data_IF_907375917873
#
_entry.id   IF_907375917873
#
_cell.length_a   1.000
_cell.length_b   1.000
_cell.length_c   1.000
_cell.angle_alpha   90.00
_cell.angle_beta   90.00
_cell.angle_gamma   90.00
#
_symmetry.space_group_name_H-M   'P 1'
#
loop_
_entity.id
_entity.type
_entity.pdbx_description
1 polymer ?
#
# COMPACT_ATOMS: atom_id res chain seq x y z
N UNK A 1 -57.70 52.86 -18.54
CA UNK A 1 -56.21 52.54 -19.17
C UNK A 1 -55.29 52.41 -17.83
N UNK A 2 -55.16 53.54 -17.29
CA UNK A 2 -54.70 53.57 -16.33
C UNK A 2 -54.25 52.76 -15.09
N UNK A 3 -55.59 52.28 -14.66
CA UNK A 3 -55.19 51.43 -13.52
C UNK A 3 -54.75 49.81 -14.23
N UNK A 4 -55.28 49.34 -15.81
CA UNK A 4 -54.47 48.14 -16.12
C UNK A 4 -52.50 48.49 -16.17
N UNK A 5 -52.56 49.42 -16.33
CA UNK A 5 -50.83 49.64 -16.49
C UNK A 5 -50.86 49.77 -15.61
N UNK A 6 -50.94 50.31 -14.27
CA UNK A 6 -50.39 50.46 -12.59
C UNK A 6 -50.56 48.65 -11.91
N UNK A 7 -51.40 47.98 -12.80
CA UNK A 7 -51.66 46.50 -12.03
C UNK A 7 -49.94 45.67 -12.69
N UNK A 8 -49.99 45.99 -14.06
CA UNK A 8 -48.91 45.26 -15.00
C UNK A 8 -47.26 45.94 -14.09
N UNK A 9 -47.15 46.77 -14.09
CA UNK A 9 -46.12 47.32 -12.82
C UNK A 9 -45.96 46.78 -11.80
N UNK A 10 -47.49 46.47 -10.93
CA UNK A 10 -46.73 45.77 -9.67
C UNK A 10 -46.78 44.26 -9.77
N UNK A 11 -47.64 44.02 -10.50
CA UNK A 11 -47.26 42.23 -11.25
C UNK A 11 -45.66 42.14 -11.55
N UNK A 12 -45.19 43.24 -12.45
CA UNK A 12 -43.93 42.54 -12.75
C UNK A 12 -42.76 43.39 -11.57
N UNK A 13 -42.96 44.19 -11.01
CA UNK A 13 -41.87 44.01 -9.99
C UNK A 13 -42.51 42.37 -8.84
N UNK A 14 -43.55 42.56 -8.36
CA UNK A 14 -43.54 41.71 -7.67
C UNK A 14 -43.03 39.62 -8.35
N UNK A 15 -43.29 39.75 -9.64
CA UNK A 15 -42.31 38.72 -10.23
C UNK A 15 -40.70 38.58 -10.49
N UNK A 16 -40.39 40.37 -10.58
CA UNK A 16 -38.99 40.05 -10.37
C UNK A 16 -38.44 39.33 -8.94
N UNK A 17 -39.32 40.28 -8.00
CA UNK A 17 -38.82 40.31 -6.84
C UNK A 17 -38.68 38.14 -6.07
N UNK A 18 -39.76 37.65 -6.78
CA UNK A 18 -40.30 36.60 -6.61
C UNK A 18 -38.99 35.45 -7.21
N UNK A 19 -38.80 35.90 -8.66
CA UNK A 19 -37.43 35.40 -9.39
C UNK A 19 -36.00 35.56 -8.58
N UNK A 20 -35.86 37.14 -8.24
CA UNK A 20 -35.03 37.45 -7.77
C UNK A 20 -34.31 36.57 -6.22
N UNK A 21 -35.55 35.93 -5.44
CA UNK A 21 -35.33 35.50 -3.88
C UNK A 21 -35.32 33.73 -4.42
N UNK A 22 -36.21 33.32 -5.48
CA UNK A 22 -35.78 31.42 -6.04
C UNK A 22 -34.11 31.47 -6.44
N UNK A 23 -33.80 32.71 -7.01
CA UNK A 23 -32.28 32.47 -7.83
C UNK A 23 -31.18 32.88 -6.65
N UNK A 24 -31.88 33.88 -5.23
CA UNK A 24 -31.01 33.53 -4.41
C UNK A 24 -31.01 32.18 -3.28
N UNK A 25 -32.06 31.78 -3.20
CA UNK A 25 -31.97 30.07 -2.80
C UNK A 25 -31.67 29.43 -3.54
N UNK A 26 -31.55 28.92 -4.56
CA UNK A 26 -30.62 27.99 -5.52
C UNK A 26 -29.44 28.31 -5.10
N UNK A 27 -28.81 29.52 -5.55
CA UNK A 27 -27.32 30.30 -5.71
C UNK A 27 -26.67 29.44 -3.86
N UNK A 28 -27.79 29.62 -3.16
CA UNK A 28 -27.27 29.47 -2.29
C UNK A 28 -27.39 28.31 -0.94
N UNK A 29 -28.32 27.51 -1.65
CA UNK A 29 -28.65 25.87 -0.65
C UNK A 29 -27.64 25.17 -0.33
N UNK A 30 -26.64 25.56 -0.94
CA UNK A 30 -25.24 24.72 -0.53
C UNK A 30 -23.90 25.44 0.31
N UNK A 31 -24.16 26.49 -0.14
CA UNK A 31 -23.01 27.15 0.43
C UNK A 31 -23.69 28.20 1.20
N UNK A 32 -24.59 28.80 1.84
CA UNK A 32 -25.30 29.42 2.59
C UNK A 32 -26.71 28.79 3.35
N UNK A 33 -27.21 27.48 3.83
CA UNK A 33 -28.04 26.70 3.67
C UNK A 33 -29.17 27.44 5.28
N UNK A 34 -28.54 28.14 5.67
CA UNK A 34 -29.10 29.08 6.96
C UNK A 34 -30.09 30.39 6.36
N UNK A 35 -28.85 30.91 5.19
CA UNK A 35 -29.52 32.05 4.57
C UNK A 35 -30.70 31.81 3.52
N UNK A 36 -30.10 30.74 2.88
CA UNK A 36 -31.53 29.98 1.99
C UNK A 36 -32.65 29.33 2.78
N UNK A 37 -32.91 28.88 3.59
CA UNK A 37 -33.48 28.87 4.66
C UNK A 37 -34.50 29.57 4.95
N UNK A 38 -33.56 30.28 5.78
CA UNK A 38 -34.03 32.03 6.41
C UNK A 38 -35.42 32.66 5.34
N UNK A 39 -34.88 32.48 4.28
CA UNK A 39 -36.14 33.42 2.83
C UNK A 39 -36.94 33.05 3.05
N UNK A 40 -37.44 31.26 3.26
CA UNK A 40 -38.70 30.88 3.23
C UNK A 40 -39.51 31.13 1.74
N UNK A 41 -39.13 30.49 0.90
CA UNK A 41 -39.61 30.71 -0.29
C UNK A 41 -39.72 29.10 -1.09
N UNK A 42 -40.17 29.34 -2.09
CA UNK A 42 -39.80 27.75 -3.05
C UNK A 42 -38.75 28.18 -3.55
N UNK A 43 -38.41 27.21 -4.51
CA UNK A 43 -37.95 25.67 -3.71
C UNK A 43 -37.26 25.91 -2.84
N UNK A 44 -37.49 24.84 -1.42
CA UNK A 44 -37.05 24.92 0.14
C UNK A 44 -36.43 23.85 0.12
N UNK A 45 -36.66 22.39 -0.84
CA UNK A 45 -36.09 21.09 -0.38
C UNK A 45 -34.79 20.92 -0.42
N UNK A 46 -33.53 21.40 -1.03
CA UNK A 46 -32.12 21.33 -0.98
C UNK A 46 -32.04 22.17 0.44
N UNK A 47 -32.30 23.55 0.43
CA UNK A 47 -32.17 24.46 1.30
C UNK A 47 -32.51 23.42 2.87
N UNK A 48 -33.46 22.68 3.18
CA UNK A 48 -33.64 22.27 4.37
C UNK A 48 -33.01 21.23 4.66
N UNK A 49 -32.94 20.66 3.66
CA UNK A 49 -31.69 19.19 3.96
C UNK A 49 -30.63 19.67 4.13
N UNK A 50 -29.74 20.50 3.47
CA UNK A 50 -28.62 20.68 3.93
C UNK A 50 -28.81 21.75 5.34
N UNK A 51 -29.75 22.68 5.50
CA UNK A 51 -29.47 23.25 6.79
C UNK A 51 -29.34 22.27 7.80
N UNK A 52 -30.36 20.94 7.67
CA UNK A 52 -30.48 19.89 8.59
C UNK A 52 -29.24 19.35 9.08
N UNK A 53 -28.53 19.05 7.63
CA UNK A 53 -27.24 18.37 7.50
C UNK A 53 -25.84 19.09 7.93
N UNK A 54 -26.28 20.17 7.78
CA UNK A 54 -25.52 21.47 8.25
C UNK A 54 -25.00 21.70 10.22
N UNK A 55 -26.51 21.60 10.67
CA UNK A 55 -26.10 21.63 12.20
C UNK A 55 -26.31 20.15 12.52
N UNK A 56 -26.82 19.26 12.23
CA UNK A 56 -26.11 17.82 12.07
C UNK A 56 -24.66 17.57 12.54
N UNK A 57 -24.01 17.97 11.58
CA UNK A 57 -22.59 17.88 11.31
C UNK A 57 -21.67 18.84 12.63
N UNK A 58 -22.37 19.91 13.05
CA UNK A 58 -22.11 20.83 14.08
C UNK A 58 -22.11 20.28 15.32
N UNK A 59 -23.03 19.39 15.57
CA UNK A 59 -23.05 18.87 16.83
C UNK A 59 -22.20 17.77 16.86
N UNK A 60 -22.41 16.50 15.49
CA UNK A 60 -21.14 15.60 15.50
C UNK A 60 -19.99 15.80 15.93
N UNK A 61 -19.66 17.23 15.23
CA UNK A 61 -18.26 17.35 15.73
C UNK A 61 -18.16 17.58 17.32
N UNK A 62 -18.75 17.99 17.99
CA UNK A 62 -18.99 17.97 19.55
C UNK A 62 -18.91 16.71 20.62
N UNK A 63 -20.11 15.78 19.67
CA UNK A 63 -20.21 14.54 20.20
C UNK A 63 -20.38 13.62 19.10
N UNK A 64 -19.35 12.85 19.08
CA UNK A 64 -19.58 12.15 17.39
C UNK A 64 -20.82 11.10 18.05
N UNK A 65 -21.24 10.94 19.39
CA UNK A 65 -22.67 10.26 18.79
C UNK A 65 -23.93 10.58 18.90
N UNK A 66 -23.92 11.89 18.56
CA UNK A 66 -24.63 12.25 18.45
C UNK A 66 -25.66 12.33 17.29
N UNK A 67 -26.95 11.92 17.41
CA UNK A 67 -27.68 11.39 16.60
C UNK A 67 -28.59 12.37 16.15
N UNK A 68 -29.33 12.55 14.80
CA UNK A 68 -30.09 13.33 14.66
C UNK A 68 -31.50 13.39 15.18
N UNK A 69 -31.73 14.96 15.74
CA UNK A 69 -32.57 15.72 16.50
C UNK A 69 -34.02 15.73 15.58
N UNK A 70 -35.09 15.78 16.79
CA UNK A 70 -36.37 15.85 15.95
C UNK A 70 -36.26 16.86 14.55
N UNK A 71 -35.78 18.33 14.91
CA UNK A 71 -35.97 19.37 14.14
C UNK A 71 -35.06 19.19 12.56
N UNK A 72 -34.38 18.59 13.12
CA UNK A 72 -33.16 18.04 11.77
C UNK A 72 -34.08 17.09 10.96
N UNK A 73 -34.79 16.13 11.66
CA UNK A 73 -35.62 15.17 10.99
C UNK A 73 -36.19 15.70 10.06
N UNK A 74 -37.38 16.66 10.94
CA UNK A 74 -38.21 17.39 10.27
C UNK A 74 -37.88 17.76 9.11
N UNK A 75 -37.06 18.50 9.05
CA UNK A 75 -36.45 19.71 7.93
C UNK A 75 -36.22 18.46 6.91
N UNK A 76 -35.54 17.30 7.20
CA UNK A 76 -35.25 16.13 6.05
C UNK A 76 -36.54 15.62 5.38
N UNK A 77 -37.37 15.23 6.13
CA UNK A 77 -38.89 14.67 5.83
C UNK A 77 -39.49 15.93 4.85
N UNK A 78 -39.16 17.09 5.57
CA UNK A 78 -39.67 18.09 4.78
C UNK A 78 -39.63 18.20 2.94
N UNK A 79 -38.03 17.90 3.23
CA UNK A 79 -36.95 17.92 2.05
C UNK A 79 -37.06 16.64 1.20
N UNK A 80 -37.11 15.91 1.96
CA UNK A 80 -37.68 14.96 1.16
C UNK A 80 -39.11 14.77 0.00
N UNK A 81 -39.89 15.02 0.81
CA UNK A 81 -41.42 15.27 0.10
C UNK A 81 -41.36 16.04 -1.00
N UNK A 82 -40.45 17.18 -0.95
CA UNK A 82 -40.13 18.28 -1.78
C UNK A 82 -39.39 17.71 -3.19
N UNK A 83 -38.63 17.26 -2.57
CA UNK A 83 -37.53 16.57 -3.44
C UNK A 83 -37.07 15.44 -3.45
N UNK A 84 -37.45 14.18 -3.61
CA UNK A 84 -37.70 12.63 -3.60
C UNK A 84 -36.30 12.16 -3.25
N UNK A 85 -35.37 12.91 -4.70
CA UNK A 85 -34.48 12.24 -4.98
C UNK A 85 -32.79 12.92 -4.00
N UNK A 86 -33.49 13.92 -3.46
CA UNK A 86 -32.87 14.60 -2.16
C UNK A 86 -31.46 13.69 -1.45
N UNK A 87 -30.45 13.28 -1.48
CA UNK A 87 -29.35 12.33 -1.07
C UNK A 87 -29.19 13.05 0.59
N UNK A 88 -29.32 14.34 0.42
CA UNK A 88 -29.23 14.56 1.77
C UNK A 88 -30.04 14.40 3.02
N UNK A 89 -31.64 14.69 2.14
CA UNK A 89 -32.16 14.41 2.89
C UNK A 89 -32.63 12.84 3.40
N UNK A 90 -32.60 11.83 2.58
CA UNK A 90 -32.69 10.47 2.36
C UNK A 90 -31.09 9.57 3.51
N UNK A 91 -30.03 10.42 4.11
CA UNK A 91 -28.66 9.82 4.49
C UNK A 91 -29.31 10.76 5.87
N UNK A 92 -29.91 11.75 6.17
CA UNK A 92 -30.63 11.78 7.96
C UNK A 92 -31.96 11.20 8.04
N UNK A 93 -32.69 10.23 7.50
CA UNK A 93 -33.77 9.56 7.76
C UNK A 93 -32.96 8.26 7.79
N UNK A 94 -32.03 7.62 6.97
CA UNK A 94 -31.86 6.50 7.01
C UNK A 94 -30.76 6.14 8.20
N UNK A 95 -30.07 7.56 8.85
CA UNK A 95 -29.11 7.27 9.94
C UNK A 95 -30.34 7.03 11.37
N UNK A 96 -31.31 7.35 11.15
CA UNK A 96 -32.05 7.20 12.32
C UNK A 96 -33.19 5.61 12.29
N UNK A 97 -32.89 5.52 11.28
CA UNK A 97 -33.70 4.36 10.89
C UNK A 97 -33.04 2.89 11.77
N UNK A 98 -33.78 1.71 12.63
CA UNK A 98 -33.10 0.58 13.31
C UNK A 98 -32.29 -0.09 12.10
N UNK A 99 -31.51 -0.80 12.57
CA UNK A 99 -30.36 -1.87 11.62
C UNK A 99 -31.64 -2.60 11.27
N UNK A 100 -31.63 -3.19 9.66
CA UNK A 100 -32.73 -4.12 9.46
C UNK A 100 -32.57 -4.06 7.89
N UNK A 101 -33.20 -5.09 7.53
CA UNK A 101 -33.32 -5.28 5.38
C UNK A 101 -33.52 -4.07 5.28
N UNK A 102 -34.88 -3.39 5.62
CA UNK A 102 -35.24 -2.04 4.85
C UNK A 102 -34.29 -0.71 5.06
N UNK A 103 -33.76 -0.53 6.57
CA UNK A 103 -32.60 0.47 6.45
C UNK A 103 -31.50 0.56 5.11
N UNK A 104 -30.99 -1.40 5.03
CA UNK A 104 -29.95 -1.31 4.06
C UNK A 104 -30.20 -1.49 2.89
N UNK A 105 -31.73 -2.23 2.12
CA UNK A 105 -32.05 -2.19 1.31
C UNK A 105 -32.18 0.03 0.88
N UNK A 106 -32.99 1.09 1.68
CA UNK A 106 -33.03 2.35 1.43
C UNK A 106 -30.63 2.70 1.20
N UNK A 107 -30.77 2.46 1.96
CA UNK A 107 -29.00 2.88 2.08
C UNK A 107 -28.44 2.45 0.94
N UNK A 108 -28.67 1.36 0.49
CA UNK A 108 -27.91 0.68 -0.88
C UNK A 108 -28.63 1.90 -2.23
N UNK A 109 -29.91 1.84 -1.43
CA UNK A 109 -30.83 2.73 -3.25
C UNK A 109 -30.25 4.09 -2.93
N UNK A 110 -30.07 4.84 -2.01
CA UNK A 110 -29.49 6.06 -1.65
C UNK A 110 -28.60 5.83 -2.09
N UNK A 111 -27.38 5.38 -1.85
CA UNK A 111 -25.76 5.33 -2.33
C UNK A 111 -25.70 5.06 -4.18
N UNK A 112 -26.86 4.46 -5.04
CA UNK A 112 -26.76 4.79 -6.19
C UNK A 112 -27.18 6.36 -6.62
N UNK A 113 -27.67 6.43 -5.48
CA UNK A 113 -28.24 8.62 -6.38
C UNK A 113 -27.00 9.51 -6.09
N UNK A 114 -26.11 9.46 -5.24
CA UNK A 114 -24.90 9.79 -5.04
C UNK A 114 -23.69 9.50 -4.57
N UNK A 115 -22.39 10.44 -5.01
CA UNK A 115 -20.92 9.47 -4.68
C UNK A 115 -20.29 10.50 -3.83
N UNK A 116 -20.67 11.64 -3.30
CA UNK A 116 -20.71 13.11 -2.65
C UNK A 116 -21.12 13.39 -0.97
N UNK A 117 -21.88 12.14 -0.84
CA UNK A 117 -22.57 12.64 0.29
C UNK A 117 -21.71 11.50 1.31
N UNK A 118 -21.11 12.30 2.17
CA UNK A 118 -19.98 11.92 2.88
C UNK A 118 -20.72 10.96 4.39
N UNK A 119 -22.15 11.53 5.08
CA UNK A 119 -22.74 10.67 5.73
C UNK A 119 -22.85 9.50 5.54
N UNK A 120 -23.70 8.99 4.53
CA UNK A 120 -24.39 7.85 3.81
C UNK A 120 -23.14 7.62 2.97
N UNK A 121 -22.16 7.71 2.78
CA UNK A 121 -20.97 6.87 2.57
C UNK A 121 -19.98 6.30 4.17
N UNK A 122 -20.12 6.72 4.91
CA UNK A 122 -19.88 6.70 6.18
C UNK A 122 -20.88 5.46 6.52
N UNK A 123 -22.10 5.12 6.35
CA UNK A 123 -23.36 4.77 7.27
C UNK A 123 -22.83 3.30 6.53
N UNK A 124 -22.49 3.25 4.68
CA UNK A 124 -22.54 2.23 4.01
C UNK A 124 -21.24 1.50 4.76
N UNK A 125 -19.99 2.19 5.15
CA UNK A 125 -18.94 1.62 5.17
C UNK A 125 -19.22 1.07 7.19
N UNK A 126 -19.78 1.19 7.45
CA UNK A 126 -19.91 1.20 9.08
C UNK A 126 -21.04 -0.10 9.09
N UNK A 127 -22.19 -0.25 8.07
CA UNK A 127 -22.78 -1.30 7.98
C UNK A 127 -22.19 -2.14 7.94
N UNK A 128 -21.27 -2.54 6.51
CA UNK A 128 -20.23 -3.22 6.03
C UNK A 128 -19.90 -3.77 6.67
N UNK A 129 -18.98 -3.07 7.48
CA UNK A 129 -17.70 -3.45 8.99
C UNK A 129 -19.00 -4.25 10.00
N UNK A 130 -20.26 -3.89 10.66
CA UNK A 130 -20.73 -4.40 11.15
C UNK A 130 -21.29 -5.97 11.03
N UNK A 131 -21.30 -6.42 9.56
CA UNK A 131 -21.89 -7.31 8.89
C UNK A 131 -20.68 -8.37 7.96
N UNK A 132 -19.25 -8.11 8.69
CA UNK A 132 -18.21 -8.67 8.26
C UNK A 132 -18.46 -8.46 6.49
N UNK A 133 -18.89 -7.75 5.83
CA UNK A 133 -19.17 -7.97 4.39
C UNK A 133 -17.85 -6.87 4.29
N UNK A 134 -17.23 -7.51 3.46
CA UNK A 134 -14.91 -7.28 3.26
C UNK A 134 -15.41 -6.32 1.77
N UNK A 135 -16.44 -7.19 0.99
CA UNK A 135 -16.48 -6.47 -0.37
C UNK A 135 -17.51 -5.17 -0.58
N UNK A 136 -18.38 -5.06 0.33
CA UNK A 136 -18.71 -3.58 0.36
C UNK A 136 -17.91 -3.30 1.47
N UNK A 137 -17.67 -3.23 2.07
CA UNK A 137 -16.71 -2.24 3.10
C UNK A 137 -15.46 -1.30 2.07
N UNK A 138 -14.88 -2.37 1.57
CA UNK A 138 -13.87 -1.79 0.45
C UNK A 138 -14.61 -1.39 -0.35
N UNK A 139 -15.60 -1.53 -1.48
CA UNK A 139 -15.58 -0.75 -1.95
C UNK A 139 -15.97 0.61 -1.70
N UNK A 140 -17.00 0.54 -0.36
CA UNK A 140 -17.05 2.02 -0.07
C UNK A 140 -15.76 2.88 0.32
N UNK A 141 -15.28 2.54 1.13
CA UNK A 141 -14.10 3.17 1.37
C UNK A 141 -12.84 3.73 0.39
N UNK A 142 -12.93 2.69 -1.15
CA UNK A 142 -12.55 3.30 -2.25
C UNK A 142 -13.06 4.21 -2.34
N UNK A 143 -14.63 4.07 -2.96
CA UNK A 143 -15.46 5.61 -3.15
C UNK A 143 -15.57 6.59 -2.39
N UNK A 144 -15.27 6.53 -0.95
CA UNK A 144 -15.01 7.71 0.07
C UNK A 144 -13.80 8.61 -0.26
N UNK A 145 -12.62 7.90 -0.41
CA UNK A 145 -11.40 8.01 -0.78
C UNK A 145 -11.25 9.21 -2.13
N UNK A 146 -12.19 9.27 -3.17
CA UNK A 146 -12.07 9.69 -4.14
C UNK A 146 -13.15 10.95 -4.07
N UNK A 147 -13.83 10.95 -3.22
CA UNK A 147 -14.15 11.97 -3.03
C UNK A 147 -14.34 12.86 -1.61
N UNK A 148 -13.74 12.30 -1.25
CA UNK A 148 -13.58 13.40 0.29
C UNK A 148 -12.00 13.12 0.34
N UNK A 149 -11.23 14.78 0.16
CA UNK A 149 -10.06 14.71 0.39
C UNK A 149 -9.33 14.56 1.49
N UNK A 150 -10.35 15.19 2.84
CA UNK A 150 -10.10 15.60 4.26
C UNK A 150 -9.94 14.23 4.98
N UNK A 151 -10.78 13.30 4.57
CA UNK A 151 -10.93 11.81 5.09
C UNK A 151 -9.64 10.63 4.04
N UNK A 152 -9.20 11.17 3.37
CA UNK A 152 -8.60 10.28 2.54
C UNK A 152 -7.03 9.48 3.27
N UNK A 153 -6.85 10.64 3.96
CA UNK A 153 -5.92 9.63 4.54
C UNK A 153 -5.86 8.55 6.02
N UNK A 154 -7.51 9.04 6.94
CA UNK A 154 -8.29 8.39 7.70
C UNK A 154 -8.37 7.15 6.82
N UNK A 155 -9.22 7.09 5.84
CA UNK A 155 -9.96 5.92 5.05
C UNK A 155 -8.78 4.73 4.25
N UNK A 156 -7.52 5.39 3.60
CA UNK A 156 -6.66 5.06 2.84
C UNK A 156 -5.47 3.55 4.31
N UNK A 157 -5.76 4.42 5.59
CA UNK A 157 -5.17 4.05 6.38
C UNK A 157 -5.97 2.88 7.31
N UNK A 158 -7.48 2.88 7.33
CA UNK A 158 -8.80 2.05 8.13
C UNK A 158 -8.35 0.94 6.56
N UNK A 159 -8.24 1.21 5.69
CA UNK A 159 -8.16 -0.22 4.17
C UNK A 159 -6.58 -0.70 4.98
N UNK A 160 -5.87 -0.01 4.82
CA UNK A 160 -4.40 -0.97 4.94
C UNK A 160 -4.26 -1.72 6.23
N UNK A 161 -4.86 -1.64 7.46
CA UNK A 161 -5.10 -1.99 8.57
C UNK A 161 -6.04 -3.19 8.40
N UNK A 162 -7.51 -3.03 7.81
CA UNK A 162 -8.42 -4.08 7.13
C UNK A 162 -7.79 -5.07 6.52
N UNK A 163 -6.64 -4.69 5.59
CA UNK A 163 -5.97 -5.79 4.89
C UNK A 163 -5.71 -7.41 5.85
N UNK A 164 -5.73 -7.04 6.89
CA UNK A 164 -5.11 -8.20 7.99
C UNK A 164 -6.45 -9.05 8.05
N UNK A 165 -7.84 -8.68 7.57
CA UNK A 165 -8.82 -9.40 7.31
C UNK A 165 -8.81 -10.45 6.47
N UNK A 166 -9.56 -11.96 6.98
CA UNK A 166 -9.75 -12.58 6.08
C UNK A 166 -10.89 -12.30 4.46
N UNK A 167 -10.67 -12.61 3.74
CA UNK A 167 -10.92 -12.16 2.49
C UNK A 167 -10.83 -10.54 1.84
N UNK A 168 -10.00 -10.67 2.83
CA UNK A 168 -9.51 -8.69 2.25
C UNK A 168 -8.74 -8.77 0.98
N UNK A 169 -8.20 -9.71 0.39
CA UNK A 169 -7.61 -10.03 -0.65
C UNK A 169 -8.35 -9.68 -2.08
N UNK A 170 -9.44 -10.94 -1.81
CA UNK A 170 -10.27 -11.13 -2.96
C UNK A 170 -11.37 -9.72 -2.76
N UNK A 171 -11.46 -9.11 -2.40
CA UNK A 171 -12.38 -7.53 -2.09
C UNK A 171 -11.71 -6.62 -2.48
N UNK A 172 -10.15 -6.51 -2.44
CA UNK A 172 -8.96 -5.34 -2.57
C UNK A 172 -8.52 -5.61 -3.66
N UNK A 173 -8.30 -6.84 -5.04
CA UNK A 173 -8.33 -7.22 -5.59
C UNK A 173 -8.89 -6.46 -6.98
N UNK A 174 -9.94 -5.86 -6.82
CA UNK A 174 -10.69 -5.40 -7.94
C UNK A 174 -10.44 -4.07 -7.91
N UNK A 175 -10.16 -3.73 -6.26
CA UNK A 175 -9.85 -1.97 -6.11
C UNK A 175 -8.68 -1.40 -6.18
N UNK A 176 -7.94 -1.97 -5.62
CA UNK A 176 -6.63 -1.57 -6.22
C UNK A 176 -6.12 -2.21 -7.38
N UNK A 177 -6.57 -3.06 -8.28
CA UNK A 177 -6.27 -3.73 -9.28
C UNK A 177 -6.59 -2.36 -10.52
N UNK A 178 -7.59 -1.63 -10.38
CA UNK A 178 -7.79 -0.25 -11.19
C UNK A 178 -6.48 0.36 -11.01
N UNK A 179 -5.61 0.40 -10.48
CA UNK A 179 -4.14 1.69 -10.14
C UNK A 179 -5.02 2.83 -9.55
N UNK A 180 -5.64 3.16 -8.57
CA UNK A 180 -6.42 4.29 -7.91
C UNK A 180 -5.62 4.97 -7.94
N UNK A 181 -5.09 6.55 -7.85
CA UNK A 181 -4.78 7.49 -7.63
C UNK A 181 -4.29 7.54 -6.34
N UNK A 182 -4.79 7.24 -5.01
CA UNK A 182 -4.58 7.03 -3.81
C UNK A 182 -4.04 5.50 -3.46
N UNK A 183 -3.72 4.38 -4.67
CA UNK A 183 -3.01 3.08 -4.09
C UNK A 183 -1.78 3.39 -3.84
N UNK A 184 -0.86 4.44 -4.56
CA UNK A 184 0.69 4.74 -3.57
C UNK A 184 0.25 4.66 -2.49
N UNK A 185 -0.12 5.59 -1.43
CA UNK A 185 -0.72 5.86 0.04
C UNK A 185 -0.96 4.61 0.40
N UNK A 186 -1.76 3.67 -0.21
CA UNK A 186 -2.62 2.74 0.69
C UNK A 186 -1.03 1.52 0.82
N UNK A 187 0.07 1.50 -0.22
CA UNK A 187 0.88 0.50 -0.42
C UNK A 187 2.30 1.12 0.84
N UNK A 188 2.03 2.43 0.91
CA UNK A 188 3.28 3.07 1.63
C UNK A 188 2.75 2.80 3.11
N UNK A 189 1.19 2.94 3.31
CA UNK A 189 0.56 2.55 4.93
C UNK A 189 0.74 0.88 4.97
N UNK A 190 0.16 -0.21 4.24
CA UNK A 190 -0.13 -1.28 4.16
C UNK A 190 1.53 -2.58 4.48
N UNK A 191 2.10 -1.77 4.24
CA UNK A 191 4.00 -2.26 4.57
C UNK A 191 4.32 -2.20 5.98
N UNK A 192 3.81 -0.96 6.94
CA UNK A 192 3.80 -0.41 7.79
C UNK A 192 2.89 -1.14 8.76
N UNK A 193 2.64 -2.42 8.61
CA UNK A 193 1.45 -2.86 9.31
C UNK A 193 1.45 -4.12 9.10
N UNK A 194 1.97 -4.70 10.52
CA UNK A 194 2.81 -6.56 10.71
C UNK A 194 1.62 -7.44 10.51
N UNK A 195 0.55 -6.95 10.70
CA UNK A 195 -0.37 -8.21 10.45
C UNK A 195 -1.00 -8.28 9.66
N UNK A 196 -1.14 -7.42 8.42
CA UNK A 196 -1.31 -6.91 7.25
C UNK A 196 -0.40 -7.57 5.78
N UNK A 197 0.95 -8.01 6.42
CA UNK A 197 1.87 -8.49 5.31
C UNK A 197 1.52 -9.14 4.54
N UNK A 198 0.99 -10.26 5.03
CA UNK A 198 1.06 -11.39 4.49
C UNK A 198 -0.19 -11.57 3.65
N UNK A 199 -1.55 -10.42 3.55
CA UNK A 199 -2.15 -10.59 3.00
C UNK A 199 -1.69 -9.53 2.14
N UNK A 200 -0.96 -8.03 2.20
CA UNK A 200 0.04 -7.46 1.38
C UNK A 200 0.04 -7.91 0.15
N UNK A 201 1.12 -9.07 0.56
CA UNK A 201 1.82 -9.59 -0.44
C UNK A 201 1.38 -10.88 -1.27
N UNK A 202 0.04 -11.45 -1.11
CA UNK A 202 -1.08 -12.13 -1.31
C UNK A 202 -1.88 -11.35 -2.64
N UNK A 203 -2.26 -9.68 -2.37
CA UNK A 203 -3.10 -9.03 -2.85
C UNK A 203 -2.09 -8.15 -3.99
N UNK A 204 -0.84 -7.96 -3.86
CA UNK A 204 0.23 -7.94 -5.05
C UNK A 204 0.72 -8.51 -6.17
N UNK A 205 0.57 -10.03 -5.68
CA UNK A 205 0.73 -10.74 -6.62
C UNK A 205 -0.87 -11.20 -7.28
N UNK A 206 -1.86 -10.84 -6.86
CA UNK A 206 -3.15 -11.05 -7.21
C UNK A 206 -3.20 -9.89 -8.78
N UNK A 207 -2.68 -8.60 -7.81
CA UNK A 207 -3.13 -7.23 -8.75
C UNK A 207 -1.70 -7.68 -9.98
N UNK A 208 -0.93 -8.14 -9.83
CA UNK A 208 0.58 -8.53 -11.15
C UNK A 208 -0.05 -9.21 -12.30
N UNK A 209 -1.38 -10.25 -11.90
CA UNK A 209 -1.67 -11.17 -12.90
C UNK A 209 -2.66 -10.39 -13.67
N UNK A 210 -3.68 -11.58 -14.67
CA UNK A 210 -4.30 -10.68 -14.90
C UNK A 210 -6.19 -10.68 -14.54
N UNK A 211 -6.60 -9.74 -14.79
CA UNK A 211 -7.02 -8.58 -15.60
C UNK A 211 -5.97 -7.64 -15.58
N UNK A 212 -5.14 -6.95 -14.16
CA UNK A 212 -4.31 -6.31 -13.77
C UNK A 212 -3.43 -5.95 -14.97
N UNK A 213 -2.55 -6.82 -14.30
CA UNK A 213 -1.46 -7.12 -14.55
C UNK A 213 -0.48 -5.64 -14.67
N UNK A 214 -0.20 -5.59 -13.41
CA UNK A 214 0.73 -4.57 -12.44
C UNK A 214 1.98 -5.56 -12.51
N UNK A 215 3.01 -5.42 -13.64
CA UNK A 215 3.83 -6.55 -13.46
C UNK A 215 4.91 -5.41 -13.22
N UNK A 216 4.80 -3.78 -13.02
CA UNK A 216 5.83 -3.09 -12.81
C UNK A 216 6.65 -2.92 -11.21
N UNK A 217 7.95 -3.17 -10.75
CA UNK A 217 7.96 -3.79 -9.17
C UNK A 217 8.15 -2.07 -8.64
N UNK A 218 7.71 -2.12 -7.87
CA UNK A 218 7.87 -0.40 -7.40
C UNK A 218 8.70 -0.06 -6.16
N UNK A 219 8.99 0.76 -5.56
CA UNK A 219 9.87 0.75 -4.21
C UNK A 219 9.26 -0.02 -2.78
N UNK A 220 7.67 -0.10 -2.99
CA UNK A 220 6.74 -0.77 -1.87
C UNK A 220 7.03 -2.30 -2.29
N UNK A 221 7.37 -2.69 -3.08
CA UNK A 221 7.76 -4.19 -3.72
C UNK A 221 8.35 -4.58 -2.64
N UNK A 222 9.73 -3.73 -2.68
CA UNK A 222 10.85 -3.72 -1.90
C UNK A 222 10.54 -3.47 -0.44
N UNK A 223 9.87 -2.83 -0.11
CA UNK A 223 9.69 -2.62 1.31
C UNK A 223 9.28 -3.90 1.74
N UNK A 224 7.49 -4.42 1.50
CA UNK A 224 7.11 -5.39 1.66
C UNK A 224 8.06 -6.44 2.05
N UNK A 225 8.92 -6.68 0.48
CA UNK A 225 9.81 -8.24 0.25
C UNK A 225 10.99 -8.09 1.92
N UNK A 226 11.25 -6.96 2.07
CA UNK A 226 12.44 -6.42 3.54
C UNK A 226 11.70 -6.59 4.72
N UNK A 227 10.23 -6.34 4.54
CA UNK A 227 9.39 -6.23 6.18
C UNK A 227 8.82 -7.85 6.71
N UNK A 228 8.56 -8.53 5.40
CA UNK A 228 8.26 -9.97 5.50
C UNK A 228 9.27 -11.27 5.79
N UNK A 229 10.37 -10.47 5.41
CA UNK A 229 11.81 -11.08 5.40
C UNK A 229 12.17 -10.82 7.32
N UNK A 230 12.23 -9.49 7.62
CA UNK A 230 12.86 -9.27 9.07
C UNK A 230 11.96 -9.39 9.90
N UNK A 231 10.14 -10.14 9.27
CA UNK A 231 9.06 -10.72 10.34
C UNK A 231 9.29 -12.49 10.35
N UNK A 232 10.57 -13.02 9.25
CA UNK A 232 10.56 -14.46 9.23
C UNK A 232 9.90 -15.00 8.57
N UNK A 233 8.39 -13.94 8.20
CA UNK A 233 7.53 -14.34 6.57
C UNK A 233 8.53 -14.69 5.39
N UNK A 234 9.68 -15.66 4.89
CA UNK A 234 10.36 -15.93 4.08
C UNK A 234 10.01 -16.64 3.29
N UNK A 235 8.97 -17.66 3.62
CA UNK A 235 8.25 -18.28 2.36
C UNK A 235 7.49 -17.21 1.50
N UNK A 236 6.72 -16.30 2.04
CA UNK A 236 5.60 -15.39 1.77
C UNK A 236 6.40 -14.33 1.30
N UNK A 237 7.54 -13.90 1.31
CA UNK A 237 8.46 -13.36 0.41
C UNK A 237 8.75 -13.43 -0.70
N UNK A 238 8.89 -14.77 -0.90
CA UNK A 238 9.38 -15.74 -1.98
C UNK A 238 8.10 -15.64 -2.69
N UNK A 239 7.53 -16.35 -2.35
CA UNK A 239 6.09 -16.03 -3.36
C UNK A 239 6.20 -15.02 -3.72
N UNK A 240 6.13 -13.55 -3.41
CA UNK A 240 5.81 -12.33 -3.84
C UNK A 240 7.19 -12.26 -5.12
N UNK A 241 8.16 -12.31 -4.63
CA UNK A 241 9.47 -12.52 -5.83
C UNK A 241 9.08 -13.51 -7.15
N UNK A 242 8.47 -14.52 -6.87
CA UNK A 242 8.11 -15.51 -7.90
C UNK A 242 6.83 -15.05 -8.65
N UNK A 243 5.78 -14.10 -7.80
CA UNK A 243 4.48 -13.65 -8.11
C UNK A 243 4.87 -12.75 -9.07
N UNK A 244 5.93 -12.17 -9.24
CA UNK A 244 6.09 -10.92 -9.90
C UNK A 244 7.43 -11.11 -11.17
N UNK A 245 7.10 -12.58 -11.70
CA UNK A 245 8.23 -13.01 -12.59
C UNK A 245 9.46 -12.77 -12.45
N UNK A 246 10.11 -12.26 -11.29
CA UNK A 246 11.65 -12.23 -11.31
C UNK A 246 12.11 -13.24 -11.06
N UNK A 247 11.51 -14.30 -10.58
CA UNK A 247 12.41 -15.57 -10.38
C UNK A 247 12.73 -15.89 -11.89
N UNK A 248 13.73 -15.28 -12.72
CA UNK A 248 14.01 -15.76 -14.20
C UNK A 248 15.05 -17.05 -14.06
N UNK A 249 14.66 -18.09 -13.87
CA UNK A 249 15.31 -19.33 -14.56
C UNK A 249 16.71 -19.29 -14.25
N UNK A 250 16.93 -19.88 -12.69
CA UNK A 250 18.12 -20.87 -12.52
C UNK A 250 18.34 -21.55 -13.08
N UNK A 251 18.34 -21.44 -14.58
CA UNK A 251 18.28 -22.78 -15.62
C UNK A 251 20.18 -23.25 -16.15
N UNK A 252 20.97 -22.66 -14.49
CA UNK A 252 22.27 -22.83 -14.73
C UNK A 252 22.68 -23.59 -13.41
N UNK A 253 21.90 -23.93 -12.56
CA UNK A 253 22.05 -24.74 -11.42
C UNK A 253 22.69 -23.59 -10.16
N UNK A 254 22.58 -22.59 -10.42
CA UNK A 254 23.58 -21.70 -9.95
C UNK A 254 22.22 -21.19 -8.79
N UNK A 255 22.14 -21.48 -7.18
CA UNK A 255 21.08 -20.91 -6.60
C UNK A 255 20.94 -19.04 -6.36
N UNK A 256 21.91 -18.81 -6.88
CA UNK A 256 21.95 -17.17 -6.84
C UNK A 256 21.17 -16.48 -8.17
N UNK A 257 20.16 -15.10 -7.57
CA UNK A 257 19.74 -14.46 -8.58
C UNK A 257 20.91 -13.41 -9.37
N UNK A 258 20.94 -13.30 -10.39
CA UNK A 258 21.99 -12.29 -11.05
C UNK A 258 23.41 -12.53 -10.17
N UNK A 259 23.99 -13.66 -10.36
CA UNK A 259 25.52 -13.91 -10.24
C UNK A 259 26.30 -12.93 -11.07
N UNK A 260 25.75 -12.91 -12.16
CA UNK A 260 26.88 -12.23 -13.33
C UNK A 260 26.45 -10.77 -13.23
N UNK A 261 25.92 -10.14 -12.22
CA UNK A 261 25.44 -8.92 -11.84
C UNK A 261 25.19 -8.01 -13.65
N UNK A 262 24.11 -8.67 -14.01
CA UNK A 262 23.87 -7.79 -15.42
C UNK A 262 22.87 -7.19 -15.45
N UNK A 263 22.14 -7.03 -14.11
CA UNK A 263 21.29 -6.11 -14.15
C UNK A 263 21.14 -5.17 -12.19
N UNK A 264 20.32 -4.07 -12.67
CA UNK A 264 20.12 -3.46 -11.17
C UNK A 264 19.14 -4.62 -10.23
N UNK A 265 19.24 -4.54 -9.00
CA UNK A 265 18.68 -5.45 -7.94
C UNK A 265 16.96 -4.61 -8.02
N UNK A 266 15.94 -5.30 -8.57
CA UNK A 266 14.75 -4.43 -8.69
C UNK A 266 13.76 -5.19 -7.38
N UNK A 267 14.09 -6.62 -6.43
CA UNK A 267 13.29 -7.05 -5.66
C UNK A 267 14.00 -7.74 -4.58
N UNK A 268 15.19 -7.10 -3.62
CA UNK A 268 15.69 -7.66 -2.36
C UNK A 268 15.16 -8.20 -1.65
N UNK A 269 15.14 -9.08 -0.64
CA UNK A 269 16.30 -9.38 -0.54
C UNK A 269 16.79 -10.80 -1.15
N UNK A 270 15.88 -11.74 -2.22
CA UNK A 270 16.31 -12.88 -3.10
C UNK A 270 17.00 -11.79 -4.88
N UNK A 271 16.56 -10.23 -4.87
CA UNK A 271 17.90 -9.96 -5.58
C UNK A 271 19.08 -9.41 -4.78
N UNK A 272 20.00 -9.52 -5.20
CA UNK A 272 20.98 -8.54 -4.46
C UNK A 272 20.63 -6.84 -3.24
N UNK A 273 20.86 -7.23 -2.54
CA UNK A 273 20.46 -6.09 -1.08
C UNK A 273 21.80 -5.49 -1.16
N UNK A 274 22.26 -4.25 -2.09
CA UNK A 274 23.72 -3.71 -1.78
C UNK A 274 23.57 -2.54 -0.54
N UNK A 275 24.93 -2.25 0.07
CA UNK A 275 25.50 -1.47 1.37
C UNK A 275 25.09 -0.25 1.08
N UNK A 276 25.16 0.64 0.93
CA UNK A 276 25.13 1.78 1.57
C UNK A 276 25.08 2.51 2.59
N UNK A 277 26.17 2.72 3.02
CA UNK A 277 26.93 3.69 4.09
C UNK A 277 28.28 4.37 3.90
N UNK A 278 28.28 5.38 4.38
CA UNK A 278 29.47 6.22 4.38
C UNK A 278 30.63 5.41 4.14
N UNK A 279 31.01 4.13 4.71
CA UNK A 279 32.59 3.66 4.85
C UNK A 279 32.72 2.70 4.13
N UNK A 280 30.82 1.93 3.73
CA UNK A 280 31.22 1.09 2.62
C UNK A 280 30.24 1.34 1.75
N UNK A 281 30.21 1.20 0.21
CA UNK A 281 29.37 1.01 -0.77
C UNK A 281 29.43 -0.15 -1.59
N UNK A 282 28.53 -0.45 -2.08
CA UNK A 282 28.34 -1.54 -3.43
C UNK A 282 27.84 -0.80 -4.08
N UNK A 283 27.94 -1.09 -5.40
CA UNK A 283 27.08 -0.92 -6.81
C UNK A 283 27.32 -1.57 -7.91
N UNK A 284 26.09 -1.93 -8.72
CA UNK A 284 26.23 -3.20 -9.77
C UNK A 284 26.41 -1.69 -11.12
N UNK A 285 27.57 -2.22 -12.20
CA UNK A 285 27.67 -1.31 -13.16
C UNK A 285 26.73 -2.44 -14.40
N UNK A 286 26.03 -2.12 -15.24
CA UNK A 286 25.47 -2.92 -16.07
C UNK A 286 25.56 -3.28 -17.32
N UNK A 287 26.26 -2.28 -17.35
CA UNK A 287 27.43 -2.08 -18.53
C UNK A 287 29.15 -3.15 -18.82
N UNK A 288 29.63 -2.86 -17.60
CA UNK A 288 31.07 -3.67 -17.17
C UNK A 288 30.26 -5.25 -16.67
N UNK A 289 29.07 -5.22 -16.61
CA UNK A 289 28.37 -6.53 -15.75
C UNK A 289 29.29 -6.88 -14.44
N UNK A 290 29.26 -5.78 -13.47
CA UNK A 290 30.07 -6.31 -12.64
C UNK A 290 29.60 -5.60 -10.98
N UNK A 291 29.49 -6.14 -9.74
CA UNK A 291 29.53 -5.81 -8.52
C UNK A 291 30.66 -5.25 -8.14
N UNK A 292 30.86 -3.63 -7.86
CA UNK A 292 31.59 -2.99 -7.54
C UNK A 292 31.55 -2.93 -5.80
N UNK A 293 32.45 -2.65 -5.16
CA UNK A 293 32.62 -3.17 -3.55
C UNK A 293 33.90 -2.03 -3.51
N UNK A 294 33.71 -0.71 -2.52
CA UNK A 294 34.09 0.18 -2.49
C UNK A 294 34.15 0.29 -0.98
N UNK A 295 35.33 0.09 -0.31
CA UNK A 295 35.62 0.57 1.41
C UNK A 295 36.80 1.31 1.79
N UNK A 296 36.69 1.90 2.90
CA UNK A 296 37.71 2.90 3.44
C UNK A 296 38.33 1.96 4.89
N UNK A 297 39.34 2.71 5.58
CA UNK A 297 40.04 2.21 6.60
C UNK A 297 38.67 1.59 7.71
N UNK A 298 38.35 1.00 8.16
CA UNK A 298 37.42 0.79 10.07
C UNK A 298 36.25 0.44 9.04
N UNK A 299 36.21 -0.14 7.70
CA UNK A 299 34.34 -0.09 7.51
C UNK A 299 34.36 -2.02 7.56
N UNK A 300 33.16 -1.81 8.05
CA UNK A 300 32.92 -3.52 8.71
C UNK A 300 31.44 -3.38 7.96
N UNK A 301 31.03 -4.62 7.23
CA UNK A 301 29.75 -5.12 7.34
C UNK A 301 29.42 -6.17 5.94
N UNK A 302 28.17 -6.29 5.20
CA UNK A 302 27.79 -6.81 4.65
C UNK A 302 28.14 -5.58 3.04
N UNK A 303 28.91 -5.75 1.96
CA UNK A 303 28.53 -4.94 0.91
C UNK A 303 27.20 -5.27 -0.04
N UNK A 304 27.35 -6.78 -0.29
CA UNK A 304 26.24 -7.34 -0.97
C UNK A 304 25.57 -8.46 -0.40
N UNK A 305 24.75 -8.94 -0.45
CA UNK A 305 23.74 -10.00 0.48
C UNK A 305 22.68 -10.54 -0.38
N UNK A 306 22.48 -11.73 -0.11
CA UNK A 306 20.86 -12.66 -1.23
C UNK A 306 20.41 -13.56 -0.05
N UNK A 307 19.03 -13.62 0.31
CA UNK A 307 18.18 -14.75 0.89
C UNK A 307 18.36 -15.75 -0.08
N UNK A 308 18.64 -16.90 0.35
CA UNK A 308 18.59 -18.41 -0.31
C UNK A 308 17.98 -19.40 0.19
N UNK A 309 17.08 -20.34 -0.03
CA UNK A 309 16.76 -21.52 0.25
C UNK A 309 18.17 -22.42 0.01
N UNK A 310 18.59 -23.14 1.35
CA UNK A 310 19.32 -24.19 1.32
C UNK A 310 19.01 -25.19 2.26
N UNK A 311 18.42 -26.72 1.45
CA UNK A 311 18.76 -27.38 2.09
C UNK A 311 19.89 -27.95 2.70
N UNK A 312 20.04 -29.19 3.83
CA UNK A 312 21.37 -29.56 3.76
C UNK A 312 21.93 -30.52 3.27
N UNK A 313 23.19 -30.36 2.92
CA UNK A 313 23.84 -31.17 2.10
C UNK A 313 25.20 -30.08 1.53
N UNK A 314 25.93 -30.92 0.15
CA UNK A 314 27.68 -30.13 -0.25
C UNK A 314 27.16 -28.80 -1.01
N UNK A 315 27.77 -27.61 -1.02
CA UNK A 315 27.54 -26.61 -1.74
C UNK A 315 29.24 -26.12 -2.37
N UNK A 316 28.85 -25.54 -3.77
CA UNK A 316 30.09 -25.13 -4.05
C UNK A 316 29.99 -23.37 -4.27
N UNK A 317 30.72 -23.23 -3.41
CA UNK A 317 30.95 -20.95 -3.94
C UNK A 317 31.94 -20.92 -4.91
N UNK A 318 31.66 -20.01 -6.25
CA UNK A 318 32.67 -20.18 -7.09
C UNK A 318 32.62 -18.45 -7.24
N UNK A 319 33.15 -17.90 -7.65
CA UNK A 319 33.63 -16.14 -7.59
C UNK A 319 34.78 -16.29 -8.85
N UNK A 320 34.87 -14.48 -9.30
CA UNK A 320 36.06 -14.12 -9.79
C UNK A 320 35.71 -12.52 -10.09
N UNK A 321 37.07 -12.65 -8.90
CA UNK A 321 37.42 -10.97 -8.45
C UNK A 321 38.33 -10.09 -8.94
N UNK A 322 38.62 -8.82 -9.47
CA UNK A 322 39.77 -8.49 -9.63
C UNK A 322 39.82 -7.18 -8.53
N UNK A 323 41.23 -6.76 -8.52
CA UNK A 323 40.71 -5.61 -7.04
C UNK A 323 42.14 -4.57 -7.57
N UNK A 324 41.95 -3.18 -7.50
CA UNK A 324 43.26 -2.38 -7.78
C UNK A 324 44.35 -2.89 -6.65
N UNK A 325 44.42 -3.46 -5.46
CA UNK A 325 45.74 -3.69 -4.98
C UNK A 325 45.80 -5.18 -4.63
N UNK A 326 46.81 -5.72 -4.25
CA UNK A 326 46.87 -7.13 -3.64
C UNK A 326 45.72 -7.20 -2.56
N UNK A 327 45.05 -8.39 -2.32
CA UNK A 327 44.13 -8.33 -1.48
C UNK A 327 44.85 -9.43 -0.84
N UNK A 328 45.56 -9.23 0.06
CA UNK A 328 46.33 -10.32 1.02
C UNK A 328 46.69 -9.61 2.62
N UNK A 329 46.11 -10.40 3.73
CA UNK A 329 45.28 -11.43 3.98
C UNK A 329 44.01 -10.78 3.53
N UNK A 330 42.88 -11.33 3.16
CA UNK A 330 41.71 -10.70 1.92
C UNK A 330 40.52 -10.28 3.05
N UNK A 331 40.48 -8.82 3.16
CA UNK A 331 39.06 -8.02 3.72
C UNK A 331 37.78 -8.60 3.61
N UNK A 332 37.66 -9.36 2.25
CA UNK A 332 36.11 -9.81 1.79
C UNK A 332 36.32 -11.34 1.94
N UNK A 333 35.02 -11.67 3.19
CA UNK A 333 34.33 -12.91 3.16
C UNK A 333 33.13 -12.78 2.37
N UNK A 334 32.95 -14.13 2.02
CA UNK A 334 31.66 -14.93 1.73
C UNK A 334 31.16 -15.72 2.65
N UNK A 335 30.09 -15.21 3.86
CA UNK A 335 29.90 -15.68 5.07
C UNK A 335 28.30 -16.26 4.55
N UNK A 336 28.12 -17.53 5.39
CA UNK A 336 26.62 -18.15 4.92
C UNK A 336 25.90 -18.34 6.23
N UNK A 337 25.04 -17.98 6.47
CA UNK A 337 24.62 -17.42 8.39
C UNK A 337 22.79 -17.70 8.15
N UNK A 338 22.24 -18.57 9.08
CA UNK A 338 21.02 -18.73 9.15
C UNK A 338 20.05 -17.45 9.52
N UNK A 339 19.40 -17.38 8.66
CA UNK A 339 18.44 -16.23 8.82
C UNK A 339 16.53 -16.18 9.17
N UNK A 340 16.38 -17.64 9.51
CA UNK A 340 15.26 -17.65 10.48
C UNK A 340 16.08 -17.55 12.03
N UNK A 341 15.06 -16.82 13.16
CA UNK A 341 15.48 -16.49 14.19
C UNK A 341 14.99 -17.61 15.47
N UNK A 342 15.91 -17.51 16.15
CA UNK A 342 15.87 -18.38 17.32
C UNK A 342 16.01 -19.92 16.73
N UNK A 343 17.19 -20.30 15.72
CA UNK A 343 17.40 -21.65 15.63
C UNK A 343 18.67 -21.75 15.59
N UNK A 344 19.19 -22.38 16.08
CA UNK A 344 20.56 -22.82 16.60
C UNK A 344 21.35 -23.36 15.25
N UNK A 345 21.63 -23.16 14.28
CA UNK A 345 22.70 -23.66 12.59
C UNK A 345 23.36 -23.54 13.62
N UNK A 346 24.81 -24.71 13.28
CA UNK A 346 25.90 -24.47 13.17
C UNK A 346 26.70 -23.28 12.50
N UNK A 347 27.72 -23.07 13.19
CA UNK A 347 28.29 -21.49 12.37
C UNK A 347 29.11 -21.89 11.01
N UNK A 348 28.80 -21.43 9.98
CA UNK A 348 29.00 -22.06 9.01
C UNK A 348 30.57 -20.93 8.80
N UNK A 349 31.89 -22.06 8.63
CA UNK A 349 33.06 -21.10 8.44
C UNK A 349 33.30 -19.76 7.43
N UNK A 350 33.25 -18.54 7.17
CA UNK A 350 33.57 -18.00 6.14
C UNK A 350 34.35 -17.95 5.20
N UNK A 351 34.37 -17.91 4.02
CA UNK A 351 34.95 -18.08 3.29
C UNK A 351 35.74 -16.84 2.69
N UNK A 352 37.20 -16.77 2.76
CA UNK A 352 37.99 -15.37 2.38
C UNK A 352 38.06 -15.63 0.70
N UNK A 353 37.77 -14.25 0.07
CA UNK A 353 37.24 -14.44 -1.04
C UNK A 353 38.49 -13.84 -1.56
N UNK A 354 39.45 -13.88 -2.11
CA UNK A 354 40.72 -13.22 -3.27
C UNK A 354 40.27 -13.58 -4.53
N UNK A 355 41.56 -12.29 -4.99
CA UNK A 355 41.77 -12.14 -6.36
C UNK A 355 41.64 -13.34 -7.25
N UNK A 356 41.34 -13.25 -8.81
CA UNK A 356 40.95 -14.12 -9.41
C UNK A 356 39.77 -14.99 -9.48
N UNK A 357 39.79 -16.15 -10.17
CA UNK A 357 38.72 -16.69 -10.60
C UNK A 357 39.16 -18.57 -9.53
N UNK A 358 38.30 -18.50 -8.79
CA UNK A 358 37.99 -19.54 -7.56
C UNK A 358 36.83 -20.16 -7.33
N UNK A 359 37.10 -21.17 -6.52
CA UNK A 359 36.02 -21.65 -6.18
C UNK A 359 35.97 -22.57 -4.42
N UNK A 360 34.97 -22.32 -3.83
CA UNK A 360 35.63 -23.29 -2.55
C UNK A 360 34.11 -23.92 -1.97
N UNK A 361 34.33 -25.50 -1.33
CA UNK A 361 33.16 -26.37 -1.03
C UNK A 361 33.02 -25.70 0.24
N UNK A 362 31.41 -25.94 1.21
CA UNK A 362 31.27 -26.06 2.31
C UNK A 362 30.18 -26.98 2.22
N UNK A 363 29.40 -27.17 3.59
CA UNK A 363 28.45 -27.66 4.10
C UNK A 363 27.47 -27.17 4.55
N UNK A 364 26.28 -27.45 4.05
CA UNK A 364 25.02 -26.92 5.42
C UNK A 364 24.84 -27.95 6.06
N UNK A 365 25.10 -28.10 7.69
CA UNK A 365 24.71 -28.70 8.31
C UNK A 365 23.49 -29.63 8.09
N UNK A 366 22.95 -30.28 8.84
CA UNK A 366 21.67 -30.86 9.20
C UNK A 366 20.92 -29.93 10.15
N UNK A 367 19.78 -29.17 9.93
CA UNK A 367 19.36 -28.18 10.72
C UNK A 367 18.09 -27.82 10.43
N UNK A 368 17.68 -27.35 11.26
CA UNK A 368 15.82 -26.86 11.39
C UNK A 368 16.34 -25.55 10.17
N UNK A 369 17.01 -24.68 10.29
CA UNK A 369 17.32 -23.58 9.17
C UNK A 369 17.36 -23.93 7.68
N UNK A 370 16.00 -23.26 6.97
CA UNK A 370 16.00 -23.41 5.73
C UNK A 370 16.56 -22.54 4.97
N UNK A 371 16.05 -21.27 5.51
CA UNK A 371 16.35 -20.19 5.11
C UNK A 371 18.13 -19.11 5.39
N UNK A 372 19.36 -18.46 4.44
CA UNK A 372 20.05 -18.06 4.49
C UNK A 372 20.43 -17.07 4.12
N UNK A 373 21.05 -16.32 4.75
CA UNK A 373 21.49 -14.93 4.13
C UNK A 373 22.83 -15.60 3.21
N UNK A 374 23.66 -15.53 2.07
CA UNK A 374 24.65 -15.32 1.34
C UNK A 374 25.39 -13.94 1.28
N UNK A 375 26.44 -13.49 2.28
CA UNK A 375 26.60 -11.72 1.61
C UNK A 375 28.05 -12.23 1.92
N UNK A 376 28.67 -10.85 0.97
CA UNK A 376 29.85 -10.55 0.75
C UNK A 376 30.03 -9.88 1.86
N UNK A 377 31.26 -10.13 2.33
CA UNK A 377 30.96 -9.37 3.80
C UNK A 377 32.65 -8.43 3.85
N UNK A 378 32.87 -7.47 4.36
CA UNK A 378 34.24 -6.32 4.31
C UNK A 378 34.61 -6.38 5.83
N UNK A 379 35.63 -6.69 5.81
CA UNK A 379 36.60 -6.22 7.51
C UNK A 379 37.81 -5.72 7.21
N UNK A 380 37.54 -4.77 7.15
CA UNK A 380 38.88 -3.63 7.43
C UNK A 380 38.90 -3.03 8.63
N UNK A 381 40.88 -3.05 8.84
CA UNK A 381 41.43 -2.67 10.31
C UNK A 381 41.11 -0.89 9.87
N UNK A 382 41.15 -0.20 11.36
CA UNK A 382 41.51 1.00 11.07
C UNK A 382 42.58 2.13 10.31
N UNK A 383 43.61 0.93 9.87
CA UNK A 383 45.06 1.76 9.68
C UNK A 383 44.90 0.62 8.54
N UNK A 384 43.90 0.65 7.45
CA UNK A 384 44.24 -0.43 6.26
C UNK A 384 43.88 0.53 5.11
N UNK A 385 44.58 0.40 4.20
CA UNK A 385 44.85 0.79 2.71
C UNK A 385 42.96 0.94 2.44
N UNK A 386 42.12 1.62 1.90
CA UNK A 386 40.64 1.12 1.33
C UNK A 386 41.17 0.46 0.25
N UNK A 387 39.64 -0.33 0.04
CA UNK A 387 39.78 -0.98 -0.93
C UNK A 387 38.30 -0.68 -2.39
N UNK A 388 38.76 -1.62 -3.85
CA UNK A 388 38.20 -1.15 -4.74
C UNK A 388 38.29 -2.63 -5.46
N UNK A 389 37.00 -3.59 -5.46
CA UNK A 389 37.05 -4.80 -5.47
C UNK A 389 35.56 -4.93 -6.42
N UNK A 390 35.85 -5.89 -7.64
CA UNK A 390 35.60 -5.66 -9.41
C UNK A 390 34.93 -6.97 -9.06
N UNK A 391 33.79 -7.76 -8.72
CA UNK A 391 33.06 -9.26 -9.02
C UNK A 391 32.59 -9.09 -10.24
N UNK A 392 32.87 -10.46 -11.16
CA UNK A 392 32.40 -10.39 -12.41
C UNK A 392 31.44 -11.42 -12.58
N UNK A 393 31.50 -12.29 -11.23
CA UNK A 393 30.68 -13.48 -11.30
C UNK A 393 30.75 -13.82 -9.62
N UNK A 394 29.74 -14.20 -9.33
CA UNK A 394 29.36 -15.16 -8.23
C UNK A 394 28.47 -15.97 -8.66
N UNK A 395 28.68 -17.51 -7.82
CA UNK A 395 27.81 -18.46 -8.25
C UNK A 395 27.72 -19.23 -6.67
N UNK A 396 26.99 -19.94 -6.99
CA UNK A 396 26.37 -20.90 -5.62
C UNK A 396 25.55 -22.14 -6.55
N UNK A 397 26.21 -23.46 -6.41
CA UNK A 397 25.85 -24.67 -6.92
C UNK A 397 25.41 -25.64 -5.64
N UNK A 398 24.27 -26.65 -5.66
CA UNK A 398 24.59 -28.07 -4.50
C UNK A 398 25.64 -28.62 -5.53
N UNK A 399 26.33 -29.26 -4.64
CA UNK A 399 27.07 -30.04 -5.84
C UNK A 399 26.33 -31.73 -5.14
N UNK A 400 25.97 -32.07 -6.16
CA UNK A 400 25.42 -33.62 -6.32
C UNK A 400 26.96 -34.73 -5.94
N UNK A 401 26.93 -35.23 -4.82
CA UNK A 401 28.08 -35.87 -4.20
C UNK A 401 27.66 -37.57 -5.61
N UNK A 402 28.56 -38.02 -5.92
CA UNK A 402 28.25 -39.15 -6.91
C UNK A 402 28.46 -39.88 -5.89
N UNK A 403 27.37 -40.91 -5.26
CA UNK A 403 27.05 -41.94 -4.90
C UNK A 403 28.08 -42.85 -5.08
#
# INVERSE_FOLDING_TARGET
MKALLTAGWVAASAFAIWVGATSYIIANEVKAPAAAHAVGLAPRGSANANFAMMTYGVRTLKDPQAAPSNAELDLARAAYRAEPLSSTALSLIVATMPEGETRQSLLTQVGDLTRRNSLLNEEQITAAALRGDDRAFFHWLSRSVLTNNDLRVAYVSAMAEATAREGAVAALTPVIGSAPSWSESYWHQVVQRPASLLNAAKLRIAVAKQPWRQTNVSRWDRALSIELTNRGHFDAARALYEGLDLARETRSGNLLSDGGFGRQPELPPFDWQLAVSGTLGASIDDRSKSLLVSAISGARGFAARQLVSLPPGNYRLGWSLSASMPITPSPLRARVSCAESGERAAPIQPISLTAGQHAKSFIIPESVCRWYWLSIDVVLPDDSAGIDAYFRNISLAQTTGNK
#
